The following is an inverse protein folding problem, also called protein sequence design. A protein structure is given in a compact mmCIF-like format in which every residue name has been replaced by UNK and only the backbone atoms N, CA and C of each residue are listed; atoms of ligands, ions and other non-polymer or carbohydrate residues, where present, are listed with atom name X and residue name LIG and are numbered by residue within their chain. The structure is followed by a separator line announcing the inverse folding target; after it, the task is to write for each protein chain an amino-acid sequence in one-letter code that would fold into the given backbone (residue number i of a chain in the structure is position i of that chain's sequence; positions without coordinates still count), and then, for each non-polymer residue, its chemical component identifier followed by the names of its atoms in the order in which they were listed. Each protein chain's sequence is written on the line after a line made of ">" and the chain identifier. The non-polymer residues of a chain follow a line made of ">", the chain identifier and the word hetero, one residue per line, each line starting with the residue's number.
data_IF_668919872421
#
_entry.id   IF_668919872421
#
_cell.length_a   1.000
_cell.length_b   1.000
_cell.length_c   1.000
_cell.angle_alpha   90.00
_cell.angle_beta   90.00
_cell.angle_gamma   90.00
#
_symmetry.space_group_name_H-M   'P 1'
#
loop_
_entity.id
_entity.type
_entity.pdbx_description
1 polymer ?
#
# COMPACT_ATOMS: atom_id res chain seq x y z
N UNK A 1 -4.25 -29.84 -14.31
CA UNK A 1 -4.18 -28.34 -14.09
C UNK A 1 -5.22 -27.27 -13.64
N UNK A 2 -6.75 -27.86 -14.24
CA UNK A 2 -7.76 -26.99 -13.77
C UNK A 2 -8.29 -27.13 -12.70
N UNK A 3 -8.21 -28.58 -12.20
CA UNK A 3 -8.46 -29.08 -10.49
C UNK A 3 -7.87 -28.28 -9.74
N UNK A 4 -6.56 -27.89 -9.90
CA UNK A 4 -6.04 -26.87 -8.82
C UNK A 4 -6.15 -25.94 -8.41
N UNK A 5 -6.53 -25.08 -9.25
CA UNK A 5 -6.96 -23.51 -9.37
C UNK A 5 -8.22 -23.40 -9.16
N UNK A 6 -9.03 -24.25 -8.76
CA UNK A 6 -10.56 -24.11 -8.67
C UNK A 6 -10.45 -24.84 -6.90
N UNK A 7 -9.09 -25.05 -6.75
CA UNK A 7 -9.97 -26.40 -5.53
C UNK A 7 -9.41 -25.11 -4.17
N UNK A 8 -10.41 -25.87 -3.25
CA UNK A 8 -10.64 -25.06 -2.22
C UNK A 8 -9.35 -25.06 -1.28
N UNK A 9 -8.20 -26.27 -1.04
CA UNK A 9 -7.02 -26.10 -0.56
C UNK A 9 -6.18 -25.19 -1.19
N UNK A 10 -5.79 -24.53 -2.45
CA UNK A 10 -5.21 -24.15 -3.32
C UNK A 10 -5.63 -22.14 -2.71
N UNK A 11 -6.82 -22.26 -3.17
CA UNK A 11 -7.53 -20.45 -3.04
C UNK A 11 -7.08 -20.54 -0.99
N UNK A 12 -6.89 -21.81 -0.28
CA UNK A 12 -6.48 -21.13 1.36
C UNK A 12 -5.12 -20.97 1.13
N UNK A 13 -4.40 -21.72 0.33
CA UNK A 13 -2.98 -21.38 0.44
C UNK A 13 -2.74 -20.17 -0.09
N UNK A 14 -3.11 -19.72 -1.23
CA UNK A 14 -3.18 -17.64 -1.77
C UNK A 14 -3.38 -17.05 -0.74
N UNK A 15 -5.15 -17.25 0.12
CA UNK A 15 -5.24 -16.33 1.04
C UNK A 15 -4.25 -16.38 2.56
N UNK A 16 -3.37 -17.24 2.43
CA UNK A 16 -2.12 -17.76 3.65
C UNK A 16 -1.32 -16.92 3.19
N UNK A 17 -1.24 -17.00 2.15
CA UNK A 17 0.23 -16.55 0.99
C UNK A 17 0.18 -14.82 1.65
N UNK A 18 -0.73 -14.54 1.24
CA UNK A 18 -1.37 -12.94 0.25
C UNK A 18 -1.19 -12.31 2.09
N UNK A 19 -2.12 -13.03 3.02
CA UNK A 19 -1.42 -12.65 4.76
C UNK A 19 -0.27 -12.63 5.47
N UNK A 20 0.13 -13.83 5.47
CA UNK A 20 1.15 -14.01 6.21
C UNK A 20 2.10 -12.89 5.96
N UNK A 21 2.78 -12.65 4.94
CA UNK A 21 4.31 -11.86 5.55
C UNK A 21 3.14 -10.44 5.99
N UNK A 22 2.34 -9.53 5.38
CA UNK A 22 1.84 -8.39 6.10
C UNK A 22 1.21 -8.41 7.41
N UNK A 23 1.26 -10.04 8.07
CA UNK A 23 1.10 -9.78 9.43
C UNK A 23 2.60 -9.91 10.14
N UNK A 24 3.07 -11.00 9.50
CA UNK A 24 4.81 -10.62 10.16
C UNK A 24 5.07 -9.47 9.72
N UNK A 25 5.02 -8.56 9.40
CA UNK A 25 5.28 -7.08 8.85
C UNK A 25 4.77 -6.11 9.82
N UNK A 26 3.69 -6.43 10.38
CA UNK A 26 2.53 -5.63 11.47
C UNK A 26 3.00 -5.94 12.61
N UNK A 27 3.44 -7.69 12.56
CA UNK A 27 4.85 -7.60 14.26
C UNK A 27 5.96 -7.09 14.13
N UNK A 28 7.08 -7.00 13.32
CA UNK A 28 7.57 -6.25 13.07
C UNK A 28 7.60 -4.68 13.65
N UNK A 29 7.06 -4.01 12.78
CA UNK A 29 6.68 -2.39 12.93
C UNK A 29 6.24 -2.52 14.49
N UNK A 30 5.05 -3.31 14.83
CA UNK A 30 4.51 -2.36 16.30
C UNK A 30 5.23 -3.15 16.97
N UNK A 31 6.49 -3.64 17.08
CA UNK A 31 7.45 -4.35 18.47
C UNK A 31 8.80 -3.47 17.62
N UNK A 32 8.82 -2.40 16.94
CA UNK A 32 10.00 -1.72 16.52
C UNK A 32 9.73 -0.56 17.84
N UNK A 33 9.12 0.17 17.77
CA UNK A 33 9.02 1.51 18.95
C UNK A 33 9.85 0.78 20.22
N UNK A 34 10.73 1.95 20.57
CA UNK A 34 11.75 1.64 21.76
C UNK A 34 10.81 1.86 23.31
N UNK A 35 9.99 2.82 23.45
CA UNK A 35 9.51 2.99 24.83
C UNK A 35 7.71 2.94 24.06
N UNK A 36 6.94 2.14 24.78
CA UNK A 36 5.59 1.94 24.48
C UNK A 36 5.30 1.16 23.70
N UNK A 37 4.34 0.21 23.60
CA UNK A 37 4.00 -0.55 22.49
C UNK A 37 2.18 -0.58 22.59
N UNK A 38 2.23 -0.63 20.87
CA UNK A 38 0.65 0.04 20.90
C UNK A 38 -0.28 -1.49 20.79
N UNK A 39 -1.37 -1.34 21.79
CA UNK A 39 -2.64 -2.70 22.50
C UNK A 39 -2.24 -3.68 21.08
N UNK A 40 -2.25 -4.55 20.95
CA UNK A 40 -2.83 -5.41 20.25
C UNK A 40 -4.53 -5.55 19.47
N UNK A 41 -4.92 -5.80 20.35
CA UNK A 41 -6.67 -5.36 19.77
C UNK A 41 -6.63 -4.58 18.91
N UNK A 42 -5.88 -2.93 19.20
CA UNK A 42 -6.47 -1.84 18.44
C UNK A 42 -5.42 -1.99 16.82
N UNK A 43 -4.11 -2.51 17.13
CA UNK A 43 -3.54 -2.51 15.77
C UNK A 43 -4.22 -3.59 14.83
N UNK A 44 -4.69 -4.87 15.72
CA UNK A 44 -5.41 -5.51 14.48
C UNK A 44 -6.72 -5.32 14.22
N UNK A 45 -7.47 -4.10 15.20
CA UNK A 45 -8.57 -3.61 14.52
C UNK A 45 -7.94 -2.62 13.56
N UNK A 46 -6.99 -2.16 13.65
CA UNK A 46 -7.08 -1.11 12.51
C UNK A 46 -6.21 -1.25 11.34
N UNK A 47 -5.27 -2.90 11.48
CA UNK A 47 -5.35 -4.37 10.22
C UNK A 47 -6.42 -4.56 10.14
N UNK A 48 -7.69 -5.19 10.19
CA UNK A 48 -8.65 -5.46 9.95
C UNK A 48 -9.95 -4.13 9.02
N UNK A 49 -9.49 -2.90 9.62
CA UNK A 49 -9.78 -1.67 9.15
C UNK A 49 -9.52 -1.46 7.67
N UNK A 50 -7.92 -1.48 7.38
CA UNK A 50 -7.18 -1.37 5.79
C UNK A 50 -7.53 -2.73 5.64
N UNK A 51 -7.74 -4.12 5.70
CA UNK A 51 -7.86 -4.96 4.80
C UNK A 51 -9.60 -4.83 4.19
N UNK A 52 -10.15 -4.60 4.83
CA UNK A 52 -11.61 -4.97 3.85
C UNK A 52 -12.55 -3.23 3.69
N UNK A 53 -12.80 -2.53 5.13
CA UNK A 53 -13.44 -0.91 4.78
C UNK A 53 -12.67 -0.30 3.88
N UNK A 54 -11.10 -0.24 3.70
CA UNK A 54 -10.55 0.96 3.16
C UNK A 54 -10.00 0.48 1.99
N UNK A 55 -10.13 -1.22 1.67
CA UNK A 55 -10.17 -1.58 0.36
C UNK A 55 -11.72 -1.17 -0.49
N UNK A 56 -12.93 -1.68 0.21
CA UNK A 56 -13.77 -1.40 -0.62
C UNK A 56 -14.17 0.36 -0.57
N UNK A 57 -13.93 1.04 0.07
CA UNK A 57 -14.15 3.02 0.10
C UNK A 57 -12.95 2.76 -1.40
N UNK A 58 -11.92 2.44 -1.06
CA UNK A 58 -10.85 2.74 -2.46
C UNK A 58 -11.40 2.11 -3.77
N UNK A 59 -11.72 0.62 -4.14
CA UNK A 59 -12.67 0.55 -5.49
C UNK A 59 -13.95 1.43 -5.70
N UNK A 60 -14.46 1.64 -4.74
CA UNK A 60 -15.82 2.84 -4.96
C UNK A 60 -15.39 4.05 -5.65
N UNK A 61 -14.37 4.58 -4.87
CA UNK A 61 -13.96 6.12 -5.44
C UNK A 61 -13.43 6.21 -6.43
N UNK A 62 -12.16 4.80 -6.46
CA UNK A 62 -11.36 4.72 -8.03
C UNK A 62 -12.14 4.30 -8.81
N UNK A 63 -12.99 3.94 -8.49
CA UNK A 63 -14.51 3.37 -10.14
C UNK A 63 -14.86 5.37 -10.36
N UNK A 64 -15.39 5.35 -9.57
CA UNK A 64 -16.08 6.76 -9.77
C UNK A 64 -14.95 7.96 -10.42
N UNK A 65 -13.59 8.33 -9.60
CA UNK A 65 -12.53 9.14 -9.99
C UNK A 65 -12.05 8.47 -11.86
N UNK A 66 -11.85 7.20 -11.55
CA UNK A 66 -11.51 6.66 -13.12
C UNK A 66 -12.98 7.14 -14.18
N UNK A 67 -13.91 6.89 -14.05
CA UNK A 67 -15.17 7.55 -14.86
C UNK A 67 -14.75 8.32 -14.98
N UNK A 68 -14.79 10.40 -14.26
CA UNK A 68 -14.40 11.40 -14.41
C UNK A 68 -13.26 11.62 -15.06
N UNK A 69 -12.32 11.24 -14.71
CA UNK A 69 -10.70 11.75 -15.36
C UNK A 69 -10.62 10.63 -16.87
N UNK A 70 -10.89 9.58 -16.40
CA UNK A 70 -10.76 8.67 -18.50
C UNK A 70 -11.94 9.83 -19.45
N UNK A 71 -12.73 10.97 -18.93
CA UNK A 71 -12.93 11.20 -20.27
C UNK A 71 -12.42 12.52 -20.48
N UNK A 72 -11.54 12.57 -19.81
CA UNK A 72 -10.84 14.19 -20.21
C UNK A 72 -9.68 13.67 -21.24
N UNK A 73 -9.60 14.44 -22.36
CA UNK A 73 -9.00 14.37 -23.68
C UNK A 73 -7.80 14.74 -23.45
N UNK A 74 -7.37 16.20 -22.76
CA UNK A 74 -6.08 16.28 -22.68
C UNK A 74 -5.40 15.87 -21.86
N UNK A 75 -5.97 14.63 -20.24
CA UNK A 75 -5.48 13.91 -19.31
C UNK A 75 -4.91 12.29 -20.92
N UNK A 76 -6.14 12.25 -21.38
CA UNK A 76 -5.70 10.75 -22.17
C UNK A 76 -4.42 11.30 -23.22
N UNK A 77 -4.46 12.45 -23.18
CA UNK A 77 -3.34 12.21 -24.50
C UNK A 77 -2.11 12.65 -23.96
N UNK A 78 -1.87 13.28 -22.35
CA UNK A 78 -1.06 13.71 -21.73
C UNK A 78 0.02 11.96 -21.33
N UNK A 79 -1.15 11.04 -21.11
CA UNK A 79 -0.94 9.73 -20.53
C UNK A 79 -0.28 9.08 -21.99
N UNK A 80 -0.99 9.17 -23.19
CA UNK A 80 -0.92 8.00 -24.16
C UNK A 80 0.20 8.17 -25.26
N UNK A 81 0.93 9.68 -25.25
CA UNK A 81 2.55 10.00 -25.21
C UNK A 81 3.44 9.78 -24.85
N UNK A 82 2.93 8.65 -23.38
CA UNK A 82 4.18 8.35 -22.98
C UNK A 82 3.94 6.73 -22.07
N UNK A 83 2.81 6.05 -22.24
CA UNK A 83 2.50 5.02 -21.49
C UNK A 83 1.73 4.06 -22.83
N UNK A 84 2.18 2.67 -22.87
CA UNK A 84 1.06 2.11 -23.89
C UNK A 84 -0.15 1.70 -23.90
N UNK A 85 -0.39 1.84 -22.10
CA UNK A 85 -1.96 1.59 -21.86
C UNK A 85 -2.29 2.97 -21.18
N UNK A 86 -2.35 4.41 -21.55
CA UNK A 86 -3.18 5.40 -20.99
C UNK A 86 -3.97 5.11 -20.07
N UNK A 87 -4.93 4.63 -19.99
CA UNK A 87 -5.80 4.45 -19.12
C UNK A 87 -5.89 3.84 -17.64
N UNK A 88 -5.08 2.63 -17.75
CA UNK A 88 -4.37 1.94 -16.47
C UNK A 88 -3.66 2.75 -16.32
N UNK A 89 -2.42 3.41 -16.90
CA UNK A 89 -1.53 4.83 -16.70
C UNK A 89 -2.29 5.79 -15.53
N UNK A 90 -3.28 6.25 -15.97
CA UNK A 90 -4.40 7.51 -15.28
C UNK A 90 -4.36 6.66 -14.03
N UNK A 91 -5.28 5.20 -13.97
CA UNK A 91 -6.19 4.92 -12.39
C UNK A 91 -5.00 4.56 -11.78
N UNK A 92 -3.73 3.89 -12.03
CA UNK A 92 -2.85 3.35 -11.34
C UNK A 92 -1.54 4.71 -10.33
N UNK A 93 -1.55 5.74 -11.40
CA UNK A 93 -0.14 7.25 -11.07
C UNK A 93 -1.13 7.98 -10.71
N UNK A 94 -2.74 8.70 -10.77
CA UNK A 94 -3.58 8.92 -10.26
C UNK A 94 -4.24 8.74 -8.98
N UNK A 95 -5.18 7.90 -9.76
CA UNK A 95 -6.59 7.74 -8.68
C UNK A 95 -5.81 6.91 -7.87
N UNK A 96 -5.33 5.70 -7.99
CA UNK A 96 -5.36 4.50 -6.88
C UNK A 96 -4.63 5.21 -5.50
N UNK A 97 -3.33 6.12 -5.99
CA UNK A 97 -2.49 7.11 -5.05
C UNK A 97 -3.08 7.74 -4.23
N UNK A 98 -4.02 8.72 -4.73
CA UNK A 98 -5.05 9.46 -4.14
C UNK A 98 -5.94 8.90 -3.36
N UNK A 99 -6.90 7.93 -4.04
CA UNK A 99 -7.85 7.23 -3.32
C UNK A 99 -7.54 6.41 -2.39
N UNK A 100 -6.84 5.44 -2.50
CA UNK A 100 -6.40 4.33 -1.74
C UNK A 100 -5.55 5.31 -0.16
N UNK A 101 -4.49 5.63 -0.59
CA UNK A 101 -4.18 7.02 0.88
C UNK A 101 -4.67 7.32 1.63
N UNK A 102 -6.20 7.72 1.20
CA UNK A 102 -7.04 8.44 1.68
C UNK A 102 -8.36 7.48 2.28
N UNK A 103 -8.56 6.08 2.00
CA UNK A 103 -9.62 5.26 2.58
C UNK A 103 -8.82 4.61 3.52
N UNK A 104 -7.21 4.17 3.28
CA UNK A 104 -6.22 3.53 4.16
C UNK A 104 -6.20 4.41 5.22
N UNK A 105 -5.83 6.00 5.54
CA UNK A 105 -6.21 7.43 6.42
C UNK A 105 -7.41 6.88 7.19
N UNK A 106 -8.79 6.44 6.53
CA UNK A 106 -10.07 6.30 6.83
C UNK A 106 -9.70 4.97 8.01
N UNK A 107 -9.56 4.07 7.39
CA UNK A 107 -8.64 3.14 8.14
C UNK A 107 -7.91 2.95 9.55
N UNK A 108 -7.22 3.95 9.66
CA UNK A 108 -5.53 4.54 10.65
C UNK A 108 -6.72 5.06 11.57
N UNK A 109 -7.66 5.61 11.49
CA UNK A 109 -8.70 6.51 12.45
C UNK A 109 -9.17 5.24 13.75
N UNK A 110 -9.10 3.96 13.48
CA UNK A 110 -9.18 2.76 14.38
C UNK A 110 -8.06 2.79 15.37
N UNK A 111 -7.22 3.46 15.11
CA UNK A 111 -5.87 3.88 16.01
C UNK A 111 -6.15 4.91 16.94
N UNK A 112 -6.70 6.04 16.88
CA UNK A 112 -6.87 7.21 17.62
C UNK A 112 -7.24 7.19 18.81
N UNK A 113 -8.00 6.29 19.83
CA UNK A 113 -8.23 5.71 20.96
C UNK A 113 -7.18 5.85 21.73
N UNK A 114 -6.27 5.11 21.18
CA UNK A 114 -4.87 4.70 21.92
C UNK A 114 -3.56 5.21 21.75
N UNK A 115 -3.66 6.48 20.26
CA UNK A 115 -2.50 7.33 20.34
C UNK A 115 -2.47 8.74 21.18
N UNK A 116 -1.32 8.19 21.80
CA UNK A 116 -0.69 9.05 22.99
C UNK A 116 0.68 10.00 22.32
N UNK A 117 1.18 9.43 21.08
CA UNK A 117 2.51 10.35 20.92
C UNK A 117 1.75 10.10 19.20
N UNK A 118 2.98 10.98 18.34
CA UNK A 118 3.39 11.50 16.66
C UNK A 118 3.86 9.57 16.17
N UNK A 119 4.24 8.95 16.80
CA UNK A 119 5.11 7.92 16.68
C UNK A 119 4.17 6.57 16.64
N UNK A 120 2.79 6.72 17.51
CA UNK A 120 1.72 5.97 17.80
C UNK A 120 1.28 5.64 16.44
N UNK A 121 0.95 6.99 15.50
CA UNK A 121 0.27 7.06 14.46
C UNK A 121 1.35 6.35 13.11
N UNK A 122 2.38 6.51 13.65
CA UNK A 122 3.48 5.40 12.26
C UNK A 122 2.81 4.13 12.77
N UNK A 123 2.80 3.29 13.56
CA UNK A 123 2.33 1.84 14.14
C UNK A 123 0.49 1.99 13.34
N UNK A 124 0.14 2.41 14.10
CA UNK A 124 -1.50 2.68 12.95
C UNK A 124 -1.93 2.63 11.70
N UNK A 125 -1.25 3.62 11.45
CA UNK A 125 -0.62 4.05 9.45
C UNK A 125 -0.49 2.62 9.11
N UNK A 126 0.77 1.89 9.14
CA UNK A 126 1.46 1.62 9.00
C UNK A 126 0.38 0.05 9.13
N UNK A 127 -0.30 -0.59 10.17
CA UNK A 127 -1.26 -1.31 10.22
C UNK A 127 -2.20 -1.70 9.60
N UNK A 128 -3.04 -0.05 9.12
CA UNK A 128 -3.77 0.49 8.14
C UNK A 128 -3.80 0.02 6.57
N UNK A 129 -1.99 0.41 6.17
CA UNK A 129 -1.43 -0.13 5.15
C UNK A 129 -1.18 -1.58 4.67
N UNK A 130 -0.35 -2.09 5.99
CA UNK A 130 -0.46 -3.76 5.68
C UNK A 130 -1.66 -4.67 5.58
N UNK A 131 -3.05 -4.06 6.07
CA UNK A 131 -4.17 -4.79 6.15
C UNK A 131 -4.45 -4.80 4.32
N UNK A 132 -4.56 -3.53 3.91
CA UNK A 132 -4.96 -3.13 2.80
C UNK A 132 -4.20 -4.07 1.80
N UNK A 133 -2.52 -3.66 1.76
CA UNK A 133 -1.94 -5.15 0.65
C UNK A 133 -2.12 -6.09 1.24
N UNK A 134 -2.63 -7.06 2.09
CA UNK A 134 -3.03 -8.18 2.42
C UNK A 134 -4.17 -8.47 1.01
N UNK A 135 -5.12 -8.08 1.18
CA UNK A 135 -6.61 -7.54 0.37
C UNK A 135 -5.84 -7.89 -1.08
N UNK A 136 -5.07 -6.91 -1.16
CA UNK A 136 -5.01 -6.41 -2.45
C UNK A 136 -3.78 -7.30 -3.08
N UNK A 137 -2.86 -8.33 -2.61
CA UNK A 137 -2.02 -9.36 -2.64
C UNK A 137 -2.96 -10.37 -3.10
N UNK A 138 -4.18 -10.62 -2.44
CA UNK A 138 -4.54 -11.81 -2.64
C UNK A 138 -5.48 -11.21 -3.92
N UNK A 139 -6.19 -10.29 -3.99
CA UNK A 139 -6.87 -9.80 -5.37
C UNK A 139 -6.12 -9.97 -6.82
N UNK A 140 -4.53 -9.52 -6.65
CA UNK A 140 -3.43 -9.32 -7.57
C UNK A 140 -3.31 -11.22 -7.86
N UNK A 141 -3.29 -11.73 -6.85
CA UNK A 141 -2.98 -13.36 -7.00
C UNK A 141 -3.62 -14.28 -7.73
N UNK A 142 -5.29 -13.91 -6.92
CA UNK A 142 -5.98 -14.55 -8.05
C UNK A 142 -6.34 -13.78 -9.60
N UNK A 143 -6.54 -12.16 -9.55
CA UNK A 143 -6.03 -12.63 -11.02
C UNK A 143 -5.06 -12.94 -11.71
N UNK A 144 -3.86 -13.17 -11.50
CA UNK A 144 -3.05 -13.95 -11.94
C UNK A 144 -3.08 -15.79 -11.94
N UNK A 145 -3.95 -16.09 -11.25
CA UNK A 145 -4.34 -17.52 -11.18
C UNK A 145 -5.34 -17.56 -12.42
N UNK A 146 -6.43 -16.52 -12.74
CA UNK A 146 -7.46 -16.44 -13.75
C UNK A 146 -6.76 -16.44 -15.37
N UNK A 147 -5.54 -15.71 -15.25
CA UNK A 147 -4.74 -15.50 -16.31
C UNK A 147 -4.08 -16.95 -17.66
N UNK A 148 -4.52 -17.25 -18.86
CA UNK A 148 -4.18 -18.57 -19.60
C UNK A 148 -2.87 -18.52 -19.58
N UNK A 149 -1.83 -19.32 -18.70
CA UNK A 149 -0.51 -19.67 -19.01
C UNK A 149 -0.11 -19.32 -17.69
N UNK A 150 -0.24 -18.38 -17.18
CA UNK A 150 0.14 -18.12 -15.63
C UNK A 150 -0.49 -19.20 -14.61
N UNK A 151 -1.08 -19.42 -14.49
CA UNK A 151 -2.22 -20.54 -13.40
C UNK A 151 -1.40 -20.37 -12.05
N UNK A 152 -1.52 -21.32 -11.30
CA UNK A 152 -1.02 -21.35 -9.56
C UNK A 152 0.33 -20.90 -9.17
N UNK A 153 1.45 -21.72 -10.59
CA UNK A 153 2.60 -20.85 -9.90
C UNK A 153 2.73 -19.45 -10.00
N UNK A 154 2.21 -18.97 -10.84
CA UNK A 154 2.34 -17.45 -11.57
C UNK A 154 1.66 -17.08 -10.16
N UNK A 155 1.01 -17.22 -9.97
CA UNK A 155 -0.18 -16.33 -8.74
C UNK A 155 0.71 -16.42 -7.56
N UNK A 156 1.34 -17.72 -7.42
CA UNK A 156 2.04 -17.65 -6.15
C UNK A 156 3.35 -16.47 -6.21
N UNK A 157 4.20 -16.51 -7.51
CA UNK A 157 5.39 -15.81 -7.61
C UNK A 157 4.64 -14.32 -7.58
N UNK A 158 3.59 -14.15 -8.01
CA UNK A 158 2.91 -12.76 -7.97
C UNK A 158 2.94 -12.30 -6.51
N UNK A 159 2.55 -13.05 -5.74
CA UNK A 159 2.65 -13.14 -3.97
C UNK A 159 3.68 -12.33 -3.34
N UNK A 160 4.39 -13.26 -3.62
CA UNK A 160 5.77 -13.45 -3.30
C UNK A 160 5.87 -12.03 -3.87
N UNK A 161 6.40 -11.52 -5.29
CA UNK A 161 6.71 -10.29 -5.43
C UNK A 161 6.59 -9.06 -4.71
N UNK A 162 5.13 -9.06 -4.49
CA UNK A 162 4.42 -8.06 -4.19
C UNK A 162 4.60 -8.09 -2.61
N UNK A 163 4.83 -8.87 -1.75
CA UNK A 163 4.89 -9.38 -0.29
C UNK A 163 6.57 -8.51 0.07
N UNK A 164 7.22 -8.01 -1.29
CA UNK A 164 8.67 -7.76 -0.42
C UNK A 164 8.74 -5.97 -1.20
N UNK A 165 7.39 -5.61 -1.90
CA UNK A 165 7.86 -4.74 -2.82
C UNK A 165 6.97 -3.77 -2.38
N UNK A 166 5.12 -3.70 -3.00
CA UNK A 166 4.42 -3.10 -2.49
C UNK A 166 3.79 -3.18 -1.26
N UNK A 167 3.93 -3.96 -0.43
CA UNK A 167 3.90 -4.11 0.68
C UNK A 167 4.32 -3.45 1.45
N UNK A 168 5.71 -2.94 1.38
CA UNK A 168 6.78 -2.19 2.11
C UNK A 168 5.92 -1.01 1.56
N UNK A 169 5.62 -0.45 0.65
CA UNK A 169 5.36 0.76 0.34
C UNK A 169 3.86 1.25 0.97
N UNK A 170 3.09 0.63 1.28
CA UNK A 170 1.45 0.76 1.79
C UNK A 170 1.48 0.91 3.06
N UNK A 171 2.79 -0.10 4.09
CA UNK A 171 3.29 0.05 5.11
C UNK A 171 3.79 1.71 5.34
N UNK A 172 4.43 2.12 4.19
CA UNK A 172 5.31 3.31 4.92
C UNK A 172 4.39 4.11 4.14
N UNK A 173 3.94 4.17 3.09
CA UNK A 173 3.00 5.91 2.89
C UNK A 173 1.95 5.79 4.20
N UNK A 174 1.80 4.69 4.46
CA UNK A 174 0.04 5.00 5.08
C UNK A 174 0.97 5.05 6.15
N UNK A 175 1.73 4.86 7.32
CA UNK A 175 2.68 5.27 8.26
C UNK A 175 2.59 7.14 8.30
N UNK A 176 3.11 7.25 6.90
CA UNK A 176 3.50 8.75 6.77
C UNK A 176 2.18 9.71 6.99
N UNK A 177 1.17 9.30 6.65
CA UNK A 177 -0.24 9.69 6.51
C UNK A 177 -0.65 9.65 8.31
N UNK A 178 -0.18 8.40 8.93
CA UNK A 178 -0.77 7.83 10.54
C UNK A 178 -0.02 8.89 10.82
N UNK A 179 1.15 9.44 10.97
CA UNK A 179 2.10 9.99 11.81
C UNK A 179 1.00 11.79 11.61
N UNK A 180 0.86 11.97 10.80
CA UNK A 180 0.09 13.26 10.19
C UNK A 180 -1.32 13.40 10.96
N UNK A 181 -2.29 12.18 10.58
CA UNK A 181 -2.86 12.14 12.09
C UNK A 181 -3.12 12.03 13.33
N UNK A 182 -2.23 11.55 13.37
CA UNK A 182 -1.61 11.39 15.24
C UNK A 182 -0.90 12.82 15.21
N UNK A 183 -0.36 13.71 14.34
CA UNK A 183 0.04 15.10 14.88
C UNK A 183 -1.10 15.77 15.01
N UNK A 184 -2.28 15.69 14.23
CA UNK A 184 -3.36 16.77 13.64
C UNK A 184 -4.28 16.14 15.48
N UNK A 185 -5.13 14.51 15.72
CA UNK A 185 -5.52 14.71 16.85
C UNK A 185 -4.61 15.41 18.50
N UNK A 186 -3.71 15.12 18.27
CA UNK A 186 -2.59 15.90 19.61
C UNK A 186 -2.63 17.17 20.01
N UNK A 187 -2.28 17.93 18.57
CA UNK A 187 -2.88 19.42 18.34
C UNK A 187 -3.99 20.23 18.67
N UNK A 188 -4.67 19.22 18.17
CA UNK A 188 -6.52 20.03 18.12
C UNK A 188 -6.74 20.65 16.76
N UNK A 189 -5.73 20.33 15.35
CA UNK A 189 -5.48 21.09 13.95
C UNK A 189 -5.78 19.83 13.07
N UNK A 190 -6.87 20.07 12.25
CA UNK A 190 -6.94 18.98 11.46
C UNK A 190 -6.80 19.01 10.55
N UNK A 191 -6.44 20.19 10.27
CA UNK A 191 -4.96 20.60 8.27
C UNK A 191 -3.92 19.52 8.84
N UNK A 192 -3.34 19.43 10.17
CA UNK A 192 -1.82 19.40 10.31
C UNK A 192 -1.74 17.70 9.33
N UNK A 193 -2.66 16.66 9.15
CA UNK A 193 -2.54 15.70 8.30
C UNK A 193 -2.31 16.02 6.90
N UNK A 194 -2.66 17.48 6.17
CA UNK A 194 -2.49 17.47 4.69
C UNK A 194 -1.13 17.41 4.25
N UNK A 195 0.08 18.09 4.99
CA UNK A 195 0.98 17.69 4.23
C UNK A 195 1.35 16.18 4.29
N UNK A 196 1.20 15.53 5.15
CA UNK A 196 1.82 13.94 5.40
C UNK A 196 0.96 13.01 4.05
N UNK A 197 -0.37 13.46 4.35
CA UNK A 197 -1.19 12.90 3.10
C UNK A 197 -0.63 13.21 1.79
N UNK A 198 0.06 14.65 1.43
CA UNK A 198 0.57 14.17 -0.18
C UNK A 198 1.63 13.93 -0.33
N UNK A 199 2.68 13.75 0.96
CA UNK A 199 3.92 12.48 1.32
C UNK A 199 3.33 11.34 0.52
N UNK A 200 2.31 10.99 1.39
CA UNK A 200 1.92 9.34 0.90
C UNK A 200 1.30 9.03 -0.42
N UNK A 201 1.06 10.19 -0.88
CA UNK A 201 0.18 10.14 -2.41
C UNK A 201 1.25 10.10 -3.30
N UNK A 202 2.28 11.06 -2.75
CA UNK A 202 3.49 10.98 -3.84
C UNK A 202 4.26 10.19 -3.79
N UNK A 203 4.59 9.56 -2.49
CA UNK A 203 5.17 8.31 -2.44
C UNK A 203 4.60 7.14 -3.21
N UNK A 204 3.51 6.99 -2.96
CA UNK A 204 2.69 5.69 -3.73
C UNK A 204 2.60 5.63 -5.22
N UNK A 205 2.02 6.99 -5.54
CA UNK A 205 2.34 7.44 -6.83
C UNK A 205 3.95 6.85 -7.45
N UNK A 206 4.68 7.23 -6.99
CA UNK A 206 6.35 6.57 -7.32
C UNK A 206 6.64 5.58 -7.37
N UNK A 207 6.19 5.18 -6.29
CA UNK A 207 6.29 3.25 -6.68
C UNK A 207 5.46 2.85 -7.74
N UNK A 208 4.17 2.92 -8.15
CA UNK A 208 3.24 2.79 -9.00
C UNK A 208 4.14 3.46 -10.21
N UNK A 209 4.55 4.55 -10.35
CA UNK A 209 5.41 4.89 -12.05
C UNK A 209 6.34 4.29 -12.16
N UNK A 210 7.71 3.58 -11.07
CA UNK A 210 8.24 3.07 -11.58
C UNK A 210 7.79 1.00 -12.03
N UNK A 211 7.26 1.21 -10.69
CA UNK A 211 6.10 -0.40 -11.21
C UNK A 211 5.90 -0.53 -12.89
N UNK A 212 4.53 0.46 -13.34
CA UNK A 212 4.49 0.42 -14.63
C UNK A 212 5.36 1.19 -15.85
N UNK A 213 6.49 1.55 -15.59
CA UNK A 213 7.97 1.47 -16.03
C UNK A 213 8.37 0.21 -16.54
N UNK A 214 8.29 -0.57 -15.27
CA UNK A 214 9.11 -1.80 -15.32
C UNK A 214 8.40 -3.00 -16.00
N UNK A 215 6.96 -2.75 -16.31
CA UNK A 215 5.42 -3.36 -16.71
C UNK A 215 5.88 -2.88 -18.70
N UNK A 216 5.69 -1.49 -19.02
CA UNK A 216 5.64 -1.18 -20.63
C UNK A 216 7.36 -1.59 -20.99
N UNK A 217 8.69 -1.45 -20.11
CA UNK A 217 9.49 -1.98 -20.86
C UNK A 217 9.42 -3.67 -20.90
N UNK A 218 8.75 -4.61 -19.77
CA UNK A 218 8.75 -6.14 -19.97
C UNK A 218 8.29 -6.21 -21.54
N UNK A 219 7.04 -5.19 -21.65
CA UNK A 219 5.66 -5.26 -22.69
C UNK A 219 6.86 -5.42 -24.05
N UNK A 220 7.66 -3.93 -24.23
CA UNK A 220 8.45 -3.72 -25.22
C UNK A 220 9.76 -4.74 -25.72
N UNK A 221 9.83 -5.81 -24.57
CA UNK A 221 11.03 -6.70 -24.39
C UNK A 221 12.46 -6.20 -24.38
N UNK A 222 12.20 -5.03 -23.43
CA UNK A 222 13.78 -4.60 -22.57
C UNK A 222 13.60 -4.83 -21.22
N UNK A 223 13.81 -6.42 -21.37
CA UNK A 223 14.43 -6.96 -19.71
C UNK A 223 15.21 -6.08 -19.08
N UNK A 224 16.39 -5.38 -19.42
CA UNK A 224 17.11 -4.12 -18.75
C UNK A 224 16.39 -3.35 -18.46
N UNK A 225 16.01 -2.83 -18.81
CA UNK A 225 14.62 -1.56 -18.63
C UNK A 225 13.61 -1.94 -17.59
N UNK A 226 13.29 -3.18 -17.65
CA UNK A 226 12.02 -3.83 -17.20
C UNK A 226 12.43 -3.83 -15.29
N UNK A 227 14.00 -4.70 -15.22
CA UNK A 227 14.59 -4.72 -14.29
C UNK A 227 14.99 -3.72 -13.22
N UNK A 228 15.86 -2.83 -14.20
CA UNK A 228 15.93 -1.28 -13.62
C UNK A 228 14.89 -0.36 -12.83
N UNK A 229 13.82 -0.53 -13.63
CA UNK A 229 12.45 0.24 -13.26
C UNK A 229 12.25 -0.12 -11.69
N UNK A 230 11.96 -2.14 -11.96
CA UNK A 230 11.23 -2.62 -10.57
C UNK A 230 12.19 -2.51 -10.08
N UNK A 231 13.46 -2.42 -9.83
CA UNK A 231 14.55 -2.26 -8.60
C UNK A 231 14.85 -1.08 -7.97
N UNK A 232 14.16 0.01 -8.58
CA UNK A 232 13.67 1.06 -8.43
C UNK A 232 12.58 1.20 -7.52
N UNK A 233 11.59 0.61 -8.15
CA UNK A 233 10.12 0.53 -7.06
C UNK A 233 10.78 0.13 -5.64
N UNK A 234 11.25 -1.26 -5.70
CA UNK A 234 11.99 -2.06 -4.61
C UNK A 234 12.50 -1.20 -3.85
N UNK A 235 13.46 -0.83 -4.26
CA UNK A 235 14.71 0.35 -3.69
C UNK A 235 13.74 1.51 -2.35
N UNK A 236 12.85 1.72 -3.17
CA UNK A 236 12.01 3.33 -3.08
C UNK A 236 11.20 2.61 -1.43
N UNK A 237 10.27 1.78 -1.48
CA UNK A 237 9.87 0.94 -0.93
C UNK A 237 10.60 0.57 0.35
N UNK A 238 11.85 -0.16 0.19
CA UNK A 238 12.76 -0.62 1.23
C UNK A 238 13.10 0.68 2.16
N UNK A 239 13.52 1.61 1.28
CA UNK A 239 13.98 3.20 1.90
C UNK A 239 13.08 3.46 2.98
N UNK A 240 11.58 4.06 2.55
CA UNK A 240 10.86 4.21 3.01
C UNK A 240 10.60 3.76 4.39
N UNK A 241 10.53 2.34 4.57
CA UNK A 241 10.24 1.43 5.34
C UNK A 241 10.86 1.35 6.31
N UNK A 242 12.29 1.69 5.91
CA UNK A 242 13.54 2.04 6.68
C UNK A 242 13.28 3.43 7.61
N UNK A 243 13.32 4.56 6.39
CA UNK A 243 12.68 5.30 7.03
C UNK A 243 11.98 5.54 8.10
N UNK A 244 10.62 5.25 7.90
CA UNK A 244 9.63 4.51 8.99
C UNK A 244 10.25 4.19 10.47
N UNK A 245 10.61 2.79 10.22
CA UNK A 245 11.01 2.19 11.42
C UNK A 245 12.56 2.77 12.22
N UNK A 246 13.14 3.49 11.65
CA UNK A 246 14.78 4.21 12.28
C UNK A 246 13.87 5.56 13.11
N UNK A 247 12.43 5.89 12.41
CA UNK A 247 11.62 6.99 13.54
C UNK A 247 11.60 5.99 14.34
N UNK A 248 10.82 5.09 14.79
CA UNK A 248 10.10 4.54 15.24
C UNK A 248 11.22 3.97 16.97
N UNK A 249 12.30 3.78 16.34
CA UNK A 249 13.21 3.18 16.98
C UNK A 249 13.85 4.58 17.83
N UNK A 250 13.80 5.72 17.30
CA UNK A 250 14.75 6.80 17.85
C UNK A 250 14.09 7.46 18.99
N UNK A 251 14.78 8.19 19.88
CA UNK A 251 13.98 8.33 21.14
C UNK A 251 12.72 9.79 21.22
N UNK A 252 11.99 9.61 21.99
CA UNK A 252 11.12 10.74 21.99
C UNK A 252 12.37 11.65 22.36
N UNK A 253 11.94 12.46 21.34
CA UNK A 253 12.52 14.00 22.33
C UNK A 253 11.29 14.36 23.66
N UNK A 254 11.59 14.87 24.60
CA UNK A 254 10.48 15.41 25.96
C UNK A 254 9.57 15.84 25.59
N UNK A 255 10.08 16.84 24.09
CA UNK A 255 8.85 18.21 23.86
C UNK A 255 8.33 18.35 22.96
N UNK A 256 7.79 16.25 22.73
CA UNK A 256 6.78 16.21 21.79
C UNK A 256 5.58 15.97 22.43
N UNK A 257 4.89 16.13 23.32
CA UNK A 257 3.65 16.34 24.04
C UNK A 257 2.51 16.98 22.85
#
# INVERSE_FOLDING_TARGET
>A
MADLASSPYFLLILFIAAFALPLLYLIWIRNSPRYGREPWPTVLKTFAWGAVFSVIIAIILSILFILVLSSSQSLNDFFARRFQDPSTAIGALVVAPIVEEAAKGVGATAGRPQTQSRTDGLVYGAAAGLGFSATENLVYALAALLVPGVGPSGSLIVVAVRSFSSTFLHASSTAVMGYGLAKSWLSGRPWAVFPFYIVAVAMHAAFNLFSTLADDAARANNAAGSAIAFLAAVSLAIVAISVVRLKLVSRRSPTSR
#
